data_IF_006904417044
#
_entry.id   IF_006904417044
#
_cell.length_a   1.000
_cell.length_b   1.000
_cell.length_c   1.000
_cell.angle_alpha   90.00
_cell.angle_beta   90.00
_cell.angle_gamma   90.00
#
_symmetry.space_group_name_H-M   'P 1'
#
loop_
_entity.id
_entity.type
_entity.pdbx_description
1 polymer ?
#
# COMPACT_ATOMS: atom_id res chain seq x y z
N UNK A 1 -9.68 -4.50 -31.76
CA UNK A 1 -10.43 -5.48 -31.52
C UNK A 1 -9.72 -6.34 -31.92
N UNK A 2 -8.79 -6.52 -33.03
CA UNK A 2 -7.69 -7.37 -33.37
C UNK A 2 -6.78 -7.98 -32.50
N UNK A 3 -6.43 -7.15 -31.14
CA UNK A 3 -5.43 -8.06 -30.13
C UNK A 3 -5.56 -8.61 -29.29
N UNK A 4 -7.37 -9.09 -29.12
CA UNK A 4 -7.78 -10.25 -28.87
C UNK A 4 -7.67 -11.54 -29.07
N UNK A 5 -7.08 -11.40 -30.24
CA UNK A 5 -7.16 -13.09 -30.95
C UNK A 5 -5.97 -13.34 -30.83
N UNK A 6 -4.43 -13.05 -30.33
CA UNK A 6 -3.31 -13.40 -30.58
C UNK A 6 -2.51 -14.78 -29.41
N UNK A 7 -3.77 -14.59 -28.43
CA UNK A 7 -3.32 -15.56 -27.53
C UNK A 7 -4.43 -16.18 -27.02
N UNK A 8 -4.80 -17.58 -27.33
CA UNK A 8 -5.16 -18.68 -26.90
C UNK A 8 -5.26 -19.10 -25.39
N UNK A 9 -4.53 -18.79 -24.55
CA UNK A 9 -4.12 -19.32 -23.79
C UNK A 9 -3.77 -18.14 -22.69
N UNK A 10 -4.70 -18.59 -21.15
CA UNK A 10 -4.52 -17.20 -20.45
C UNK A 10 -3.04 -17.34 -19.88
N UNK A 11 -2.40 -16.68 -20.16
CA UNK A 11 -0.79 -16.62 -19.02
C UNK A 11 -1.17 -16.62 -17.85
N UNK A 12 -1.65 -18.04 -17.17
CA UNK A 12 -1.40 -18.44 -16.24
C UNK A 12 -0.02 -18.46 -15.48
N UNK A 13 0.16 -17.50 -14.95
CA UNK A 13 1.88 -17.14 -14.30
C UNK A 13 1.61 -18.52 -13.47
N UNK A 14 2.51 -19.44 -13.31
CA UNK A 14 2.78 -20.80 -12.25
C UNK A 14 1.92 -20.34 -11.47
N UNK A 15 1.44 -21.29 -10.56
CA UNK A 15 0.74 -21.20 -9.41
C UNK A 15 1.50 -20.99 -8.33
N UNK A 16 3.49 -21.46 -8.06
CA UNK A 16 4.61 -20.76 -7.92
C UNK A 16 4.42 -19.43 -7.62
N UNK A 17 4.21 -19.05 -8.36
CA UNK A 17 4.28 -16.79 -8.36
C UNK A 17 3.37 -16.27 -7.29
N UNK A 18 2.43 -16.90 -7.21
CA UNK A 18 1.54 -16.33 -5.77
C UNK A 18 1.97 -16.39 -4.55
N UNK A 19 2.32 -18.10 -4.08
CA UNK A 19 3.20 -18.49 -2.94
C UNK A 19 4.76 -17.63 -3.15
N UNK A 20 5.20 -17.27 -4.52
CA UNK A 20 6.69 -16.55 -3.58
C UNK A 20 6.12 -14.82 -3.36
N UNK A 21 5.46 -14.66 -4.07
CA UNK A 21 4.71 -12.75 -3.98
C UNK A 21 5.03 -12.66 -2.48
N UNK A 22 3.28 -13.84 -1.90
CA UNK A 22 3.39 -13.32 -0.50
C UNK A 22 4.45 -13.71 0.34
N UNK A 23 5.31 -14.62 0.29
CA UNK A 23 6.66 -14.59 0.99
C UNK A 23 7.51 -13.43 0.64
N UNK A 24 7.36 -13.06 -0.32
CA UNK A 24 7.81 -11.51 -0.52
C UNK A 24 7.22 -10.57 0.28
N UNK A 25 6.13 -10.66 0.30
CA UNK A 25 5.08 -9.68 0.81
C UNK A 25 5.36 -9.34 2.12
N UNK A 26 5.17 -10.71 2.91
CA UNK A 26 5.56 -10.77 4.11
C UNK A 26 7.08 -10.39 4.40
N UNK A 27 8.30 -10.76 3.82
CA UNK A 27 9.27 -10.71 3.86
C UNK A 27 9.58 -8.80 3.78
N UNK A 28 9.25 -8.33 3.11
CA UNK A 28 9.03 -7.27 2.73
C UNK A 28 8.67 -6.00 4.20
N UNK A 29 7.20 -6.38 4.49
CA UNK A 29 6.55 -6.01 5.54
C UNK A 29 7.67 -6.06 6.99
N UNK A 30 8.03 -7.55 6.69
CA UNK A 30 8.97 -7.81 8.19
C UNK A 30 10.23 -7.06 8.11
N UNK A 31 10.92 -7.05 7.27
CA UNK A 31 12.21 -6.40 6.86
C UNK A 31 11.97 -5.12 7.10
N UNK A 32 10.88 -4.38 6.86
CA UNK A 32 10.65 -2.88 6.79
C UNK A 32 9.93 -2.63 8.50
N UNK A 33 9.03 -3.25 8.77
CA UNK A 33 9.18 -3.11 10.46
C UNK A 33 10.07 -3.76 11.02
N UNK A 34 11.06 -4.60 11.14
CA UNK A 34 12.35 -4.89 12.14
C UNK A 34 13.11 -3.46 11.97
N UNK A 35 13.79 -2.73 11.17
CA UNK A 35 14.57 -2.12 10.90
C UNK A 35 13.92 -0.57 11.21
N UNK A 36 12.65 -0.25 11.11
CA UNK A 36 11.89 0.91 11.45
C UNK A 36 11.63 0.86 12.73
N UNK A 37 11.68 -0.45 13.38
CA UNK A 37 11.35 -0.51 15.35
C UNK A 37 12.87 -0.39 15.89
N UNK A 38 13.99 -0.15 14.94
CA UNK A 38 15.15 -0.23 15.77
C UNK A 38 15.50 1.68 15.30
N UNK A 39 14.52 2.31 14.73
CA UNK A 39 14.89 3.56 14.55
C UNK A 39 14.70 4.53 15.40
N UNK A 40 15.53 5.60 15.85
CA UNK A 40 15.34 6.38 17.36
C UNK A 40 14.50 7.44 16.78
N UNK A 41 13.20 6.81 17.33
CA UNK A 41 11.69 7.97 17.97
C UNK A 41 11.99 9.20 18.39
N UNK A 42 12.67 10.33 17.92
CA UNK A 42 12.38 11.53 18.37
C UNK A 42 11.54 11.90 17.82
N UNK A 43 10.96 13.12 18.90
CA UNK A 43 9.63 13.97 18.38
C UNK A 43 10.01 14.47 17.03
N UNK A 44 10.91 15.44 16.77
CA UNK A 44 11.47 15.79 15.55
C UNK A 44 11.21 15.16 14.27
N UNK A 45 11.80 13.84 14.19
CA UNK A 45 12.05 12.30 13.42
C UNK A 45 9.94 12.49 12.95
N UNK A 46 9.36 12.45 14.48
CA UNK A 46 8.20 11.55 14.16
C UNK A 46 7.31 12.98 13.02
N UNK A 47 7.18 13.90 13.70
CA UNK A 47 6.76 15.33 12.77
C UNK A 47 7.31 15.48 11.62
N UNK A 48 8.06 15.22 11.14
CA UNK A 48 8.79 15.25 9.75
C UNK A 48 8.41 14.10 9.38
N UNK A 49 8.41 12.93 9.66
CA UNK A 49 7.72 11.28 8.86
C UNK A 49 5.90 11.97 9.14
N UNK A 50 5.43 12.25 9.62
CA UNK A 50 3.86 13.21 9.62
C UNK A 50 3.60 13.98 8.38
N UNK A 51 4.39 14.93 8.80
CA UNK A 51 4.09 15.38 7.08
C UNK A 51 4.82 15.15 5.86
N UNK A 52 5.69 14.54 5.99
CA UNK A 52 6.04 14.17 4.05
C UNK A 52 4.68 12.45 4.29
N UNK A 53 4.46 12.36 4.89
CA UNK A 53 3.00 11.22 4.79
C UNK A 53 1.87 12.48 4.51
N UNK A 54 1.65 13.20 5.37
CA UNK A 54 0.75 14.06 4.94
C UNK A 54 0.92 15.16 3.10
N UNK A 55 2.18 15.60 3.11
CA UNK A 55 2.70 16.12 1.57
C UNK A 55 2.58 14.87 0.73
N UNK A 56 2.48 14.02 0.70
CA UNK A 56 2.43 12.25 -0.25
C UNK A 56 0.88 12.12 0.05
N UNK A 57 0.13 12.65 0.73
CA UNK A 57 -1.38 12.45 0.51
C UNK A 57 -2.25 13.30 -0.49
N UNK A 58 -1.66 14.82 0.36
CA UNK A 58 -1.93 15.63 -0.45
C UNK A 58 -1.87 15.98 -1.79
N UNK A 59 -0.33 15.54 -2.27
CA UNK A 59 0.20 15.51 -4.02
C UNK A 59 -0.70 14.33 -4.48
N UNK A 60 -1.32 13.42 -3.86
CA UNK A 60 -1.86 12.08 -4.44
C UNK A 60 -3.51 12.80 -4.64
N UNK A 61 -4.05 13.28 -4.22
CA UNK A 61 -5.52 14.24 -4.08
C UNK A 61 -5.48 14.95 -5.26
N UNK A 62 -4.19 15.73 -4.69
CA UNK A 62 -4.43 16.81 -6.24
C UNK A 62 -4.00 16.24 -7.51
N UNK A 63 -3.17 15.40 -7.67
CA UNK A 63 -3.11 14.53 -8.83
C UNK A 63 -3.98 13.82 -9.49
N UNK A 64 -4.57 13.49 -8.53
CA UNK A 64 -6.38 12.51 -8.64
C UNK A 64 -7.30 13.51 -8.74
N UNK A 65 -7.35 15.04 -8.11
CA UNK A 65 -7.97 15.76 -8.83
C UNK A 65 -8.15 16.41 -10.22
N UNK A 66 -6.76 16.64 -10.70
CA UNK A 66 -6.07 17.06 -11.60
C UNK A 66 -6.52 16.26 -13.24
N UNK A 67 -6.16 15.07 -12.76
CA UNK A 67 -6.77 13.75 -13.76
C UNK A 67 -8.39 13.50 -14.07
N UNK A 68 -9.11 13.71 -12.88
CA UNK A 68 -10.17 14.05 -13.02
C UNK A 68 -11.05 14.99 -13.71
N UNK A 69 -10.67 16.05 -14.01
CA UNK A 69 -10.67 17.05 -14.82
C UNK A 69 -10.93 17.05 -16.51
N UNK A 70 -12.20 16.47 -16.69
CA UNK A 70 -12.63 16.25 -18.34
C UNK A 70 -13.00 14.66 -18.35
N UNK A 71 -12.62 13.97 -17.27
CA UNK A 71 -13.27 12.23 -17.19
C UNK A 71 -14.42 11.85 -16.66
N UNK A 72 -15.22 12.91 -16.87
CA UNK A 72 -16.34 12.44 -16.30
C UNK A 72 -16.83 11.38 -14.73
N UNK A 73 -15.60 11.17 -14.48
CA UNK A 73 -15.86 10.85 -13.09
C UNK A 73 -16.61 11.69 -12.12
N UNK A 74 -17.49 11.25 -10.97
CA UNK A 74 -17.88 12.02 -9.74
C UNK A 74 -16.88 12.38 -9.05
N UNK A 75 -16.82 13.41 -8.36
CA UNK A 75 -15.68 14.09 -7.28
C UNK A 75 -15.72 12.95 -5.97
N UNK A 76 -16.85 11.87 -5.73
CA UNK A 76 -17.17 11.10 -5.16
C UNK A 76 -15.61 9.59 -5.73
N UNK A 77 -16.12 9.50 -6.76
CA UNK A 77 -14.90 8.07 -7.36
C UNK A 77 -13.85 8.99 -7.10
N UNK A 78 -13.48 10.22 -7.69
CA UNK A 78 -12.18 10.44 -7.83
C UNK A 78 -11.36 10.82 -6.23
N UNK A 79 -12.35 10.97 -5.14
CA UNK A 79 -12.06 10.66 -3.66
C UNK A 79 -11.20 9.37 -3.62
N UNK A 80 -12.33 8.48 -4.10
CA UNK A 80 -11.58 7.01 -3.39
C UNK A 80 -10.58 6.32 -4.34
N UNK A 81 -10.60 6.96 -5.16
CA UNK A 81 -9.61 6.42 -6.19
C UNK A 81 -8.19 7.32 -5.65
N UNK A 82 -8.35 7.91 -5.24
CA UNK A 82 -7.23 9.12 -5.06
C UNK A 82 -7.08 8.08 -3.09
N UNK A 83 -7.82 7.90 -2.47
CA UNK A 83 -7.36 6.68 -1.47
C UNK A 83 -6.91 5.15 -1.47
N UNK A 84 -7.13 4.70 -2.56
CA UNK A 84 -6.67 3.33 -3.21
C UNK A 84 -5.35 3.30 -3.70
N UNK A 85 -4.88 4.64 -4.07
CA UNK A 85 -3.19 4.91 -4.15
C UNK A 85 -2.85 5.10 -3.19
N UNK A 86 -3.18 4.80 -2.38
CA UNK A 86 -2.60 5.44 -0.34
C UNK A 86 -1.43 4.30 -0.21
N UNK A 87 -1.74 3.47 -0.66
CA UNK A 87 -0.45 2.12 -0.18
C UNK A 87 0.83 2.25 -1.12
N UNK A 88 1.50 2.08 -0.21
CA UNK A 88 3.45 2.30 -0.72
C UNK A 88 3.77 1.17 -1.72
N UNK A 89 4.35 1.04 -2.52
CA UNK A 89 4.95 0.01 -3.22
C UNK A 89 6.44 -0.33 -2.36
N UNK A 90 6.98 -1.87 -2.37
CA UNK A 90 7.96 -2.31 -2.35
C UNK A 90 9.18 -1.68 -3.19
N UNK A 91 8.88 -0.44 -4.01
CA UNK A 91 9.81 0.13 -4.93
C UNK A 91 10.23 1.20 -3.94
N UNK A 92 9.38 1.87 -2.91
CA UNK A 92 10.23 2.70 -2.20
C UNK A 92 11.04 2.23 -1.22
N UNK A 93 11.23 0.90 -0.64
CA UNK A 93 12.15 0.41 0.32
C UNK A 93 13.03 -0.15 -0.79
N UNK A 94 13.45 -0.19 -2.45
CA UNK A 94 14.49 -0.45 -3.12
C UNK A 94 15.34 0.83 -3.37
N UNK A 95 14.41 1.91 -3.85
CA UNK A 95 14.91 2.86 -3.89
C UNK A 95 15.69 3.79 -2.26
N UNK A 96 15.09 3.43 -1.21
CA UNK A 96 15.42 4.00 -0.21
C UNK A 96 17.12 3.02 -0.20
N UNK A 97 16.85 1.88 0.08
CA UNK A 97 18.24 1.53 -0.21
C UNK A 97 19.33 1.62 -1.29
N UNK A 98 18.77 1.88 -2.32
CA UNK A 98 19.23 2.40 -3.51
C UNK A 98 20.33 3.72 -3.02
N UNK A 99 19.41 4.67 -2.30
CA UNK A 99 19.80 6.06 -1.76
C UNK A 99 20.70 6.08 -0.38
N UNK A 100 20.54 4.86 0.30
CA UNK A 100 21.76 4.50 1.55
C UNK A 100 22.93 4.24 0.70
N UNK A 101 23.24 3.92 0.03
CA UNK A 101 24.13 2.87 -0.60
C UNK A 101 24.62 4.24 -1.76
N UNK A 102 23.90 5.36 -2.05
CA UNK A 102 24.59 6.07 -3.13
C UNK A 102 25.15 7.52 -2.32
N UNK A 103 24.68 7.81 -0.95
CA UNK A 103 25.08 8.68 0.10
C UNK A 103 25.30 8.05 1.12
N UNK A 104 26.51 7.74 1.57
CA UNK A 104 26.62 6.78 2.85
C UNK A 104 27.07 8.19 3.67
N UNK A 105 27.59 9.20 3.46
CA UNK A 105 27.50 10.59 4.60
C UNK A 105 26.00 10.62 4.90
N UNK A 106 25.16 10.47 4.17
CA UNK A 106 23.44 10.87 4.62
C UNK A 106 22.32 9.98 4.64
N UNK A 107 23.23 8.26 4.71
CA UNK A 107 22.57 6.96 4.36
C UNK A 107 21.53 7.11 6.27
N UNK A 108 22.21 6.97 7.25
CA UNK A 108 21.31 7.34 8.97
C UNK A 108 19.97 8.08 8.51
N UNK A 109 20.46 9.27 7.97
CA UNK A 109 19.59 10.41 8.17
C UNK A 109 17.83 9.93 7.18
N UNK A 110 18.66 9.56 5.78
CA UNK A 110 17.93 9.02 4.82
C UNK A 110 16.87 7.66 5.59
N UNK A 111 17.53 6.68 6.21
CA UNK A 111 16.56 5.47 6.57
C UNK A 111 15.78 6.01 8.21
N UNK A 112 16.44 6.91 8.76
CA UNK A 112 15.64 7.44 9.65
C UNK A 112 14.20 7.70 9.15
N UNK A 113 14.34 8.73 8.29
CA UNK A 113 13.03 9.06 7.60
C UNK A 113 12.07 8.13 7.15
N UNK A 114 12.82 7.76 6.06
CA UNK A 114 11.99 6.37 4.96
C UNK A 114 11.74 5.46 5.01
N UNK A 115 12.20 4.85 6.70
CA UNK A 115 11.77 3.70 7.09
C UNK A 115 10.86 3.42 7.59
N UNK A 116 10.41 4.27 8.62
CA UNK A 116 9.11 4.83 9.08
C UNK A 116 8.24 5.44 8.68
N UNK A 117 8.06 6.21 7.68
CA UNK A 117 7.67 6.56 6.29
C UNK A 117 6.99 5.30 5.29
N UNK A 118 7.76 4.35 5.38
CA UNK A 118 7.24 3.12 4.51
C UNK A 118 6.65 2.14 5.58
N UNK A 119 6.80 2.11 6.69
CA UNK A 119 6.10 1.28 7.64
C UNK A 119 4.86 1.49 8.02
N UNK A 120 4.52 2.95 7.72
CA UNK A 120 3.08 3.50 8.41
C UNK A 120 2.49 3.88 7.11
N UNK A 121 2.96 4.18 6.11
CA UNK A 121 2.14 4.07 4.77
C UNK A 121 1.54 2.30 4.86
N UNK A 122 2.41 1.46 4.95
CA UNK A 122 2.21 0.02 4.59
C UNK A 122 1.02 -0.29 5.15
N UNK A 123 0.71 0.09 6.25
CA UNK A 123 -0.23 -0.13 7.60
C UNK A 123 -1.39 1.11 7.55
N UNK A 124 -1.23 1.67 7.62
CA UNK A 124 -2.07 2.89 6.71
C UNK A 124 -2.98 2.77 5.46
N UNK A 125 -1.93 2.78 4.52
CA UNK A 125 -2.41 3.00 3.40
C UNK A 125 -2.93 1.58 2.84
N UNK A 126 -2.60 0.87 3.27
CA UNK A 126 -3.41 -0.62 2.96
C UNK A 126 -4.79 -0.47 3.83
N UNK A 127 -4.95 -0.07 5.33
CA UNK A 127 -6.76 0.35 5.90
C UNK A 127 -7.03 1.12 4.62
N UNK A 128 -6.24 2.37 4.63
CA UNK A 128 -7.11 3.52 3.73
C UNK A 128 -7.45 2.70 2.24
N UNK A 129 -6.58 2.22 1.92
CA UNK A 129 -7.25 1.15 0.25
C UNK A 129 -8.83 0.16 0.70
N UNK A 130 -8.47 -0.52 1.39
CA UNK A 130 -9.11 -1.23 1.86
C UNK A 130 -10.81 -0.82 2.43
N UNK A 131 -10.84 0.90 3.11
CA UNK A 131 -12.32 1.29 3.40
C UNK A 131 -12.66 2.15 2.28
N UNK A 132 -11.91 2.21 1.06
CA UNK A 132 -12.12 2.87 -0.29
C UNK A 132 -12.55 2.30 -0.96
N UNK A 133 -12.30 0.68 -0.99
CA UNK A 133 -12.67 -0.58 -2.05
C UNK A 133 -14.00 -0.95 -1.18
N UNK A 134 -14.28 -0.73 -0.38
CA UNK A 134 -15.53 -1.42 0.33
C UNK A 134 -16.84 -0.41 0.11
N UNK A 135 -15.94 1.30 0.42
CA UNK A 135 -16.84 2.11 0.49
C UNK A 135 -17.58 2.41 -1.01
N UNK A 136 -16.60 2.22 -1.70
CA UNK A 136 -16.87 1.98 -3.26
C UNK A 136 -17.97 1.09 -4.03
N UNK A 137 -18.32 0.20 -2.79
CA UNK A 137 -18.94 -0.97 -3.20
C UNK A 137 -18.51 -1.89 -4.15
N UNK A 138 -16.74 -2.00 -4.36
CA UNK A 138 -16.22 -2.81 -5.40
C UNK A 138 -15.63 -4.25 -4.51
N UNK A 139 -15.97 -4.20 -3.36
CA UNK A 139 -15.54 -5.33 -2.35
C UNK A 139 -16.32 -6.55 -2.95
N UNK A 140 -15.93 -7.90 -2.98
CA UNK A 140 -16.66 -9.36 -2.98
C UNK A 140 -17.08 -9.59 -1.83
N UNK A 141 -16.70 -9.39 -0.53
CA UNK A 141 -17.10 -9.63 0.94
C UNK A 141 -17.59 -8.06 1.36
N UNK A 142 -19.02 -9.13 2.44
CA UNK A 142 -19.54 -7.39 2.90
C UNK A 142 -18.60 -7.05 3.46
N UNK A 143 -18.78 -6.03 4.06
CA UNK A 143 -17.88 -5.40 5.12
C UNK A 143 -18.36 -6.22 6.53
N UNK A 144 -18.03 -6.93 7.53
CA UNK A 144 -18.45 -7.89 8.49
C UNK A 144 -16.73 -7.64 9.01
N UNK A 145 -16.80 -7.37 10.55
CA UNK A 145 -15.53 -7.60 11.62
C UNK A 145 -15.12 -9.53 11.36
N UNK A 146 -14.47 -9.76 10.67
CA UNK A 146 -13.80 -11.09 11.28
C UNK A 146 -14.01 -11.51 12.12
N UNK A 147 -13.84 -10.70 13.55
CA UNK A 147 -14.36 -11.16 14.47
C UNK A 147 -15.79 -11.66 14.84
N UNK A 148 -16.68 -11.60 13.83
CA UNK A 148 -18.40 -11.76 14.21
C UNK A 148 -18.10 -13.17 13.35
N UNK A 149 -17.38 -13.70 12.58
CA UNK A 149 -17.34 -14.91 11.85
C UNK A 149 -16.64 -15.77 12.21
N UNK A 150 -15.50 -15.46 13.39
CA UNK A 150 -15.52 -16.69 14.12
C UNK A 150 -15.77 -17.15 15.10
N UNK A 151 -17.20 -16.47 15.79
CA UNK A 151 -18.37 -16.45 16.60
C UNK A 151 -18.87 -17.72 16.19
N UNK A 152 -19.54 -17.32 14.89
CA UNK A 152 -20.39 -17.51 14.30
C UNK A 152 -20.57 -19.05 13.29
N UNK A 153 -19.37 -19.50 13.26
CA UNK A 153 -19.22 -20.27 12.57
C UNK A 153 -17.48 -21.25 13.11
N UNK A 154 -18.07 -22.37 13.44
CA UNK A 154 -17.29 -23.70 13.69
C UNK A 154 -18.63 -24.77 14.44
N UNK A 155 -19.49 -24.51 14.21
CA UNK A 155 -21.26 -25.34 14.78
C UNK A 155 -21.40 -26.40 13.67
N UNK A 156 -21.04 -26.47 12.40
CA UNK A 156 -21.89 -27.19 11.58
C UNK A 156 -20.78 -28.39 10.60
N UNK A 157 -20.09 -29.13 11.33
CA UNK A 157 -19.31 -30.30 10.75
C UNK A 157 -19.76 -31.47 11.54
N UNK A 158 -20.74 -32.42 11.08
CA UNK A 158 -20.93 -33.45 11.72
C UNK A 158 -20.82 -34.59 10.39
#
# INVERSE_FOLDING_TARGET
>A
MLLRQTSPRPWAWPRQLGTASSLLTMLMFVLVSVVAAQAEWSRQVAGTVLALVAARLVAKFIGVALGNAGSGTSWKQALWVGCTMSPMSSIALLLTVEAVAASPERASMIAAIALPTILLMEMLGSVIATVAIHQAGESSQPWAPVLVRSVLGDGNES
#
